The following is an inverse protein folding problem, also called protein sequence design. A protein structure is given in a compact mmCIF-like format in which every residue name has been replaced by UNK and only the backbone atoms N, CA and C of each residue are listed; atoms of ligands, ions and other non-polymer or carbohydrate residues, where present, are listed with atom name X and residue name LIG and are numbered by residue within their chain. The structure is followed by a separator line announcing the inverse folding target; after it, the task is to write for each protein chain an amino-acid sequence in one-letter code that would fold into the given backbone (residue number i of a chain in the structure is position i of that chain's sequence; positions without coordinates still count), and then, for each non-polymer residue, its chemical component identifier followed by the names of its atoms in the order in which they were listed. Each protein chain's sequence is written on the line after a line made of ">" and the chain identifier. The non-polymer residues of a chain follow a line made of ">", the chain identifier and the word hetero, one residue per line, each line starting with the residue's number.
data_IF_447629910056
#
_entry.id   IF_447629910056
#
_cell.length_a   1.000
_cell.length_b   1.000
_cell.length_c   1.000
_cell.angle_alpha   90.00
_cell.angle_beta   90.00
_cell.angle_gamma   90.00
#
_symmetry.space_group_name_H-M   'P 1'
#
loop_
_entity.id
_entity.type
_entity.pdbx_description
1 polymer ?
#
# COMPACT_ATOMS: atom_id res chain seq x y z
N UNK A 1 -3.10 -46.97 10.76
CA UNK A 1 -1.57 -45.98 10.98
C UNK A 1 -1.74 -45.24 9.70
N UNK A 2 -1.84 -45.83 8.40
CA UNK A 2 -2.50 -44.85 6.85
C UNK A 2 -3.15 -43.71 7.06
N UNK A 3 -4.20 -44.17 7.39
CA UNK A 3 -5.70 -43.04 7.44
C UNK A 3 -5.13 -41.73 8.20
N UNK A 4 -4.65 -42.19 9.34
CA UNK A 4 -4.30 -40.73 10.09
C UNK A 4 -3.28 -39.69 9.26
N UNK A 5 -2.23 -40.59 8.96
CA UNK A 5 -1.12 -39.62 7.76
C UNK A 5 -1.99 -39.08 6.71
N UNK A 6 -2.88 -39.58 5.76
CA UNK A 6 -3.72 -39.29 4.76
C UNK A 6 -4.48 -37.67 5.36
N UNK A 7 -5.27 -38.28 6.51
CA UNK A 7 -5.63 -37.30 7.11
C UNK A 7 -4.92 -35.79 7.24
N UNK A 8 -3.74 -36.39 8.12
CA UNK A 8 -2.70 -35.01 8.32
C UNK A 8 -1.98 -34.08 7.46
N UNK A 9 -1.88 -35.34 6.00
CA UNK A 9 -1.68 -34.67 4.83
C UNK A 9 -2.69 -33.48 4.31
N UNK A 10 -4.01 -34.28 4.35
CA UNK A 10 -5.26 -33.23 3.77
C UNK A 10 -5.46 -32.14 4.44
N UNK A 11 -5.52 -32.00 5.69
CA UNK A 11 -6.11 -31.00 6.45
C UNK A 11 -4.51 -29.94 7.04
N UNK A 12 -4.12 -30.46 6.57
CA UNK A 12 -2.53 -29.82 6.21
C UNK A 12 -2.33 -28.60 5.30
N UNK A 13 -2.21 -29.35 3.72
CA UNK A 13 -2.77 -28.90 3.10
C UNK A 13 -3.59 -27.85 2.69
N UNK A 14 -5.22 -28.13 3.12
CA UNK A 14 -5.89 -27.35 3.33
C UNK A 14 -6.10 -25.96 3.85
N UNK A 15 -5.39 -26.47 5.02
CA UNK A 15 -4.58 -24.80 5.93
C UNK A 15 -3.63 -24.00 5.36
N UNK A 16 -2.84 -25.04 4.82
CA UNK A 16 -2.18 -23.62 3.74
C UNK A 16 -2.59 -23.53 2.78
N UNK A 17 -3.26 -23.32 2.15
CA UNK A 17 -4.12 -23.25 0.70
C UNK A 17 -5.32 -22.14 1.06
N UNK A 18 -5.72 -22.33 2.48
CA UNK A 18 -6.21 -21.10 3.44
C UNK A 18 -5.84 -20.08 3.40
N UNK A 19 -4.20 -20.19 4.41
CA UNK A 19 -3.44 -19.41 4.51
C UNK A 19 -3.24 -18.32 3.24
N UNK A 20 -2.17 -19.21 2.91
CA UNK A 20 -1.92 -18.43 1.25
C UNK A 20 -3.06 -17.72 0.50
N UNK A 21 -4.05 -17.92 0.25
CA UNK A 21 -5.25 -17.17 -0.42
C UNK A 21 -5.67 -16.39 0.79
N UNK A 22 -5.45 -16.40 1.83
CA UNK A 22 -6.20 -15.26 2.52
C UNK A 22 -5.25 -14.13 2.42
N UNK A 23 -3.85 -14.52 2.86
CA UNK A 23 -2.42 -13.23 2.57
C UNK A 23 -2.56 -12.84 1.37
N UNK A 24 -3.02 -13.08 -0.15
CA UNK A 24 -2.87 -12.93 -1.41
C UNK A 24 -3.80 -12.12 -1.74
N UNK A 25 -5.43 -12.51 -0.56
CA UNK A 25 -5.98 -11.71 -0.89
C UNK A 25 -6.42 -10.20 0.00
N UNK A 26 -5.63 -10.14 0.94
CA UNK A 26 -4.99 -9.35 2.12
C UNK A 26 -4.36 -8.14 1.13
N UNK A 27 -3.40 -8.81 1.44
CA UNK A 27 -2.25 -7.92 -0.09
C UNK A 27 -2.55 -7.49 -1.09
N UNK A 28 -3.48 -7.94 -1.73
CA UNK A 28 -4.54 -6.84 -3.40
C UNK A 28 -5.50 -6.39 -2.86
N UNK A 29 -6.07 -6.58 -1.47
CA UNK A 29 -6.80 -5.21 -0.62
C UNK A 29 -6.42 -4.10 -0.38
N UNK A 30 -4.92 -4.38 0.53
CA UNK A 30 -4.01 -3.27 1.00
C UNK A 30 -3.67 -2.85 -0.54
N UNK A 31 -3.22 -3.35 -1.37
CA UNK A 31 -2.57 -2.49 -2.49
C UNK A 31 -3.83 -1.56 -3.47
N UNK A 32 -4.92 -2.14 -3.33
CA UNK A 32 -5.79 -1.40 -3.78
C UNK A 32 -6.62 -0.23 -3.16
N UNK A 33 -6.06 -0.27 -1.77
CA UNK A 33 -6.18 1.49 -1.48
C UNK A 33 -5.09 2.55 -1.86
N UNK A 34 -3.57 2.00 -1.89
CA UNK A 34 -2.70 3.05 -2.08
C UNK A 34 -2.81 3.42 -3.33
N UNK A 35 -3.60 2.43 -4.89
CA UNK A 35 -4.11 2.97 -5.83
C UNK A 35 -4.80 4.27 -6.37
N UNK A 36 -6.06 4.63 -5.13
CA UNK A 36 -6.86 5.21 -4.91
C UNK A 36 -6.07 7.07 -4.73
N UNK A 37 -5.07 6.68 -3.95
CA UNK A 37 -4.03 7.59 -3.64
C UNK A 37 -2.84 8.44 -4.41
N UNK A 38 -2.07 7.18 -5.23
CA UNK A 38 -0.89 7.13 -5.41
C UNK A 38 -1.15 6.88 -7.56
N UNK A 39 -0.42 8.03 -7.65
CA UNK A 39 -1.24 7.56 -8.99
C UNK A 39 -0.12 7.14 -10.13
N UNK A 40 -0.30 6.34 -11.13
CA UNK A 40 0.75 5.52 -11.96
C UNK A 40 2.24 5.72 -11.99
N UNK A 41 2.17 7.31 -12.40
CA UNK A 41 3.61 8.14 -12.21
C UNK A 41 3.37 9.37 -11.12
N UNK A 42 4.22 9.47 -10.82
CA UNK A 42 4.64 10.33 -10.21
C UNK A 42 5.79 11.23 -10.37
N UNK A 43 5.97 12.83 -11.13
CA UNK A 43 7.08 13.41 -11.13
C UNK A 43 7.47 14.39 -10.07
N UNK A 44 8.35 14.39 -9.42
CA UNK A 44 8.62 15.07 -8.20
C UNK A 44 10.19 15.95 -9.04
N UNK A 45 10.58 17.05 -8.10
CA UNK A 45 11.53 18.09 -8.36
C UNK A 45 12.95 16.77 -7.56
N UNK A 46 13.95 16.11 -8.42
CA UNK A 46 15.34 16.04 -7.66
C UNK A 46 15.97 16.89 -6.93
N UNK A 47 15.50 17.82 -6.66
CA UNK A 47 16.28 19.14 -5.72
C UNK A 47 15.00 19.90 -5.16
N UNK A 48 14.72 19.77 -4.00
CA UNK A 48 13.31 20.51 -3.65
C UNK A 48 12.10 20.42 -3.31
N UNK A 49 11.15 20.87 -2.74
CA UNK A 49 9.76 20.63 -2.74
C UNK A 49 9.09 20.58 -3.66
N UNK A 50 9.47 21.79 -4.77
CA UNK A 50 8.71 22.48 -5.42
C UNK A 50 9.41 22.87 -6.94
N UNK A 51 8.65 22.41 -8.16
CA UNK A 51 9.27 23.49 -9.22
C UNK A 51 8.04 23.96 -10.42
N UNK A 52 8.53 24.78 -11.20
CA UNK A 52 7.35 25.48 -11.81
C UNK A 52 7.32 24.83 -13.00
N UNK A 53 5.68 24.60 -12.91
CA UNK A 53 4.75 23.87 -13.88
C UNK A 53 4.88 25.05 -15.19
N UNK A 54 5.72 25.07 -16.07
CA UNK A 54 6.30 25.47 -17.10
C UNK A 54 4.67 25.14 -18.47
N UNK A 55 4.88 26.45 -19.48
CA UNK A 55 3.96 26.06 -20.54
C UNK A 55 4.10 24.61 -21.45
N UNK A 56 5.81 24.31 -21.34
CA UNK A 56 6.57 23.44 -22.45
C UNK A 56 6.10 22.38 -21.73
N UNK A 57 5.88 22.05 -20.54
CA UNK A 57 5.58 20.91 -19.25
C UNK A 57 3.67 20.76 -19.73
N UNK A 58 2.76 21.61 -19.54
CA UNK A 58 1.84 21.81 -19.98
C UNK A 58 1.51 21.06 -21.73
N UNK A 59 2.14 21.65 -22.88
CA UNK A 59 1.92 21.25 -24.08
C UNK A 59 2.43 19.62 -23.67
N UNK A 60 3.31 19.18 -23.67
CA UNK A 60 3.71 18.05 -23.77
C UNK A 60 2.60 17.19 -23.32
N UNK A 61 1.96 17.28 -22.35
CA UNK A 61 1.15 16.38 -21.28
C UNK A 61 0.01 16.53 -22.20
N UNK A 62 -0.23 17.65 -22.71
CA UNK A 62 -1.57 17.72 -23.97
C UNK A 62 -1.39 17.16 -25.34
N UNK A 63 -0.06 17.42 -25.51
CA UNK A 63 -0.10 16.69 -27.36
C UNK A 63 -0.33 15.35 -26.66
N UNK A 64 0.24 14.49 -25.88
CA UNK A 64 0.52 13.05 -25.78
C UNK A 64 -0.75 12.73 -25.34
N UNK A 65 -2.13 13.50 -24.99
CA UNK A 65 -3.05 13.19 -24.32
C UNK A 65 -3.23 12.24 -22.92
N UNK A 66 -2.66 12.74 -22.07
CA UNK A 66 -1.87 12.31 -20.76
C UNK A 66 -2.65 12.68 -19.93
N UNK A 67 -3.74 12.06 -19.22
CA UNK A 67 -4.90 12.69 -17.71
C UNK A 67 -3.54 12.62 -16.45
N UNK A 68 -3.80 14.20 -16.39
CA UNK A 68 -2.48 14.44 -15.23
C UNK A 68 -3.57 15.35 -14.34
N UNK A 69 -3.27 15.36 -13.02
CA UNK A 69 -3.74 16.48 -11.34
C UNK A 69 -2.12 16.65 -10.94
N UNK A 70 -2.22 18.38 -10.92
CA UNK A 70 -1.47 18.85 -9.99
C UNK A 70 -1.52 18.15 -8.17
N UNK A 71 -0.32 18.47 -7.73
CA UNK A 71 -0.79 18.40 -6.35
C UNK A 71 0.86 19.24 -5.78
N UNK A 72 0.78 20.05 -4.53
CA UNK A 72 1.30 19.77 -3.52
C UNK A 72 1.21 19.41 -2.26
N UNK A 73 2.22 18.74 -1.59
CA UNK A 73 2.29 18.13 0.25
C UNK A 73 3.21 18.82 0.58
N UNK A 74 3.15 18.56 1.86
CA UNK A 74 3.75 18.73 3.20
C UNK A 74 3.05 18.81 4.63
N UNK A 75 4.21 18.69 5.53
CA UNK A 75 3.41 18.73 7.19
C UNK A 75 3.44 19.72 7.83
N UNK A 76 1.57 19.79 7.82
CA UNK A 76 0.89 21.06 8.65
C UNK A 76 0.50 20.00 10.75
N UNK A 77 0.81 21.10 11.53
CA UNK A 77 0.01 20.88 12.57
C UNK A 77 -1.32 21.25 12.10
N UNK A 78 -2.11 20.07 12.67
CA UNK A 78 -3.84 20.18 12.32
C UNK A 78 -4.10 20.45 13.84
N UNK A 79 -4.86 21.71 14.39
CA UNK A 79 -5.63 21.42 15.53
C UNK A 79 -6.89 22.07 15.50
N UNK A 80 -7.92 21.41 16.24
CA UNK A 80 -8.67 21.36 16.68
C UNK A 80 -9.57 21.53 18.58
N UNK A 81 -9.75 22.80 18.73
CA UNK A 81 -9.97 23.25 20.33
C UNK A 81 -8.57 22.89 21.22
N UNK A 82 -8.04 22.09 21.86
CA UNK A 82 -7.02 21.54 22.58
C UNK A 82 -6.38 20.49 22.34
N UNK A 83 -6.63 19.54 21.08
CA UNK A 83 -6.01 18.47 20.57
C UNK A 83 -5.26 18.89 19.00
N UNK A 84 -4.29 18.39 18.91
CA UNK A 84 -3.31 18.48 18.19
C UNK A 84 -2.74 17.41 17.28
N UNK A 85 -2.52 17.23 15.62
CA UNK A 85 -1.73 16.38 15.70
C UNK A 85 -1.11 16.83 14.03
N UNK A 86 0.10 16.29 14.27
CA UNK A 86 1.01 16.27 12.66
C UNK A 86 0.36 15.20 11.73
N UNK A 87 0.06 16.28 10.97
CA UNK A 87 -0.84 15.23 9.04
C UNK A 87 0.19 15.70 8.16
N UNK A 88 0.08 15.27 6.91
CA UNK A 88 0.40 15.59 5.83
C UNK A 88 -1.07 16.13 4.91
N UNK A 89 -0.74 17.63 5.14
CA UNK A 89 -2.15 18.07 4.58
C UNK A 89 -1.30 18.12 2.68
N UNK A 90 -2.12 17.22 2.02
CA UNK A 90 -2.14 16.97 0.31
C UNK A 90 -3.36 17.96 -0.62
N UNK A 91 -2.51 19.19 -1.22
CA UNK A 91 -3.32 19.79 -1.98
C UNK A 91 -3.36 19.16 -3.26
N UNK A 92 -4.46 19.00 -3.71
CA UNK A 92 -4.80 18.48 -5.33
C UNK A 92 -5.62 19.47 -5.97
N UNK A 93 -5.39 19.30 -7.25
CA UNK A 93 -6.87 20.39 -8.28
C UNK A 93 -7.97 19.64 -8.56
N UNK A 94 -8.57 20.07 -9.61
CA UNK A 94 -9.38 19.33 -10.95
C UNK A 94 -9.06 18.41 -11.12
N UNK A 95 -8.00 17.85 -11.60
CA UNK A 95 -6.81 16.35 -12.02
C UNK A 95 -6.83 15.76 -10.96
N UNK A 96 -7.41 15.57 -9.95
CA UNK A 96 -7.59 14.23 -8.79
C UNK A 96 -8.96 13.57 -9.07
N UNK A 97 -8.93 12.20 -9.24
CA UNK A 97 -9.94 11.78 -10.34
C UNK A 97 -10.68 11.08 -8.98
N UNK A 98 -11.81 11.22 -10.03
CA UNK A 98 -13.11 11.17 -9.31
C UNK A 98 -13.50 9.79 -8.36
N UNK A 99 -12.90 8.58 -9.56
CA UNK A 99 -13.35 7.39 -8.77
C UNK A 99 -12.64 7.35 -7.71
N UNK A 100 -11.49 7.80 -7.69
CA UNK A 100 -10.91 7.76 -6.24
C UNK A 100 -11.64 8.17 -5.00
N UNK A 101 -11.79 9.79 -5.07
CA UNK A 101 -12.69 10.30 -4.33
C UNK A 101 -14.21 9.50 -3.88
N UNK A 102 -15.12 8.83 -5.14
CA UNK A 102 -15.95 8.23 -4.87
C UNK A 102 -15.90 6.66 -4.19
N UNK A 103 -14.69 6.42 -4.20
CA UNK A 103 -14.12 5.19 -3.79
C UNK A 103 -13.87 5.01 -2.16
N UNK A 104 -13.12 6.29 -1.64
CA UNK A 104 -12.73 6.48 -0.77
C UNK A 104 -13.39 7.38 0.55
N UNK A 105 -14.57 8.52 0.03
CA UNK A 105 -14.90 8.91 0.81
C UNK A 105 -16.05 7.96 1.64
N UNK A 106 -15.79 8.21 2.76
CA UNK A 106 -16.78 7.75 4.08
C UNK A 106 -18.06 8.42 4.15
N UNK A 107 -17.96 9.67 4.40
CA UNK A 107 -18.92 10.61 5.42
C UNK A 107 -18.54 12.37 4.45
N UNK A 108 -19.78 13.40 4.30
CA UNK A 108 -19.56 14.43 3.60
C UNK A 108 -19.64 14.18 2.47
N UNK A 109 -18.97 15.33 1.87
CA UNK A 109 -18.43 15.79 0.72
C UNK A 109 -17.20 16.32 0.22
N UNK A 110 -16.85 15.77 -0.89
CA UNK A 110 -14.75 16.18 -1.23
C UNK A 110 -15.34 17.99 -1.52
N UNK A 111 -14.13 18.30 -1.06
CA UNK A 111 -14.10 20.07 -0.95
C UNK A 111 -14.41 20.28 -2.32
N UNK A 112 -15.24 21.81 -2.09
CA UNK A 112 -15.22 22.63 -3.17
C UNK A 112 -13.49 23.49 -3.77
N UNK A 113 -13.39 23.61 -4.85
CA UNK A 113 -12.15 24.21 -5.54
C UNK A 113 -12.58 25.42 -5.01
N UNK A 114 -10.68 26.27 -4.73
CA UNK A 114 -11.21 27.68 -4.23
C UNK A 114 -11.50 28.48 -2.93
N UNK A 115 -11.76 27.04 -2.08
CA UNK A 115 -12.60 26.90 -0.73
C UNK A 115 -11.37 26.48 0.64
N UNK A 116 -11.88 27.29 1.60
CA UNK A 116 -11.26 26.55 2.58
C UNK A 116 -11.86 25.98 3.57
N UNK A 117 -12.18 24.37 2.64
CA UNK A 117 -12.34 23.12 3.17
C UNK A 117 -11.84 22.08 3.00
N UNK A 118 -11.51 21.29 3.84
CA UNK A 118 -10.80 19.66 3.57
C UNK A 118 -11.21 18.91 3.80
N UNK A 119 -11.06 17.49 3.11
CA UNK A 119 -11.61 15.85 3.68
C UNK A 119 -10.31 15.45 4.54
N UNK A 120 -10.89 15.17 5.58
CA UNK A 120 -9.94 14.48 6.75
C UNK A 120 -10.07 13.01 6.71
N UNK A 121 -8.50 12.43 7.06
CA UNK A 121 -8.69 10.86 7.30
C UNK A 121 -9.75 10.55 8.42
N UNK A 122 -10.35 9.21 8.53
CA UNK A 122 -11.29 8.62 9.84
C UNK A 122 -10.70 8.64 11.06
N UNK A 123 -9.23 7.98 11.17
CA UNK A 123 -8.69 8.27 12.03
C UNK A 123 -8.15 9.45 13.13
N UNK A 124 -7.57 10.26 11.90
CA UNK A 124 -7.62 12.12 12.15
C UNK A 124 -8.74 12.58 12.70
N UNK A 125 -9.80 12.52 11.94
CA UNK A 125 -10.62 13.24 12.61
C UNK A 125 -11.82 12.36 13.78
N UNK A 126 -11.58 11.15 14.17
CA UNK A 126 -12.29 10.54 15.08
C UNK A 126 -11.36 11.01 16.32
N UNK A 127 -9.82 11.40 16.42
CA UNK A 127 -8.46 11.12 17.65
C UNK A 127 -8.90 13.04 18.00
N UNK A 128 -9.44 14.29 16.86
CA UNK A 128 -9.25 15.23 16.95
C UNK A 128 -10.91 15.84 17.43
N UNK A 129 -11.76 14.64 17.39
CA UNK A 129 -13.22 15.33 17.19
C UNK A 129 -14.27 16.12 15.99
N UNK A 130 -13.17 15.83 15.03
CA UNK A 130 -13.62 16.35 13.87
C UNK A 130 -15.12 15.95 13.46
N UNK A 131 -16.15 17.03 13.10
CA UNK A 131 -17.69 16.28 12.50
C UNK A 131 -17.57 17.45 11.25
N UNK A 132 -18.03 17.07 10.28
CA UNK A 132 -18.32 17.63 8.84
C UNK A 132 -19.42 18.80 8.74
N UNK A 133 -18.91 19.74 8.53
CA UNK A 133 -19.82 21.52 7.97
C UNK A 133 -20.00 21.69 9.56
N UNK A 134 -19.12 20.93 10.61
CA UNK A 134 -18.95 22.18 11.94
C UNK A 134 -18.49 23.50 11.68
N UNK A 135 -19.19 24.39 11.91
CA UNK A 135 -18.95 25.97 11.53
C UNK A 135 -18.29 26.36 12.93
N UNK A 136 -18.92 25.77 14.09
CA UNK A 136 -18.67 26.64 15.42
C UNK A 136 -17.15 26.82 15.85
N UNK A 137 -16.43 25.31 15.47
CA UNK A 137 -15.76 25.17 15.85
C UNK A 137 -14.63 24.57 14.86
N UNK A 138 -13.59 25.85 14.34
CA UNK A 138 -13.22 25.78 13.15
C UNK A 138 -11.85 25.26 13.33
N UNK A 139 -11.12 24.23 12.28
CA UNK A 139 -9.89 23.40 11.96
C UNK A 139 -8.97 24.64 11.78
N UNK A 140 -7.91 24.22 12.81
CA UNK A 140 -6.70 25.14 12.58
C UNK A 140 -5.72 24.77 11.57
N UNK A 141 -5.22 25.01 10.81
CA UNK A 141 -4.11 24.25 10.16
C UNK A 141 -2.81 25.79 10.32
N UNK A 142 -1.65 24.69 10.99
CA UNK A 142 -0.26 25.52 11.07
C UNK A 142 0.52 24.64 10.32
N UNK A 143 1.04 25.82 9.30
CA UNK A 143 2.84 25.51 8.65
C UNK A 143 3.72 26.60 9.14
N UNK A 144 4.99 25.91 9.04
CA UNK A 144 6.50 26.38 9.24
C UNK A 144 5.98 27.85 8.58
N UNK A 145 6.94 29.04 8.55
CA UNK A 145 7.34 29.98 7.73
C UNK A 145 8.90 30.01 7.29
N UNK A 146 8.32 29.79 5.92
CA UNK A 146 10.02 30.01 5.28
C UNK A 146 10.67 31.28 5.43
N UNK A 147 11.54 31.60 6.36
CA UNK A 147 11.61 32.77 6.83
C UNK A 147 13.24 33.26 7.07
N UNK A 148 14.04 33.93 6.67
CA UNK A 148 15.11 34.35 7.66
C UNK A 148 15.23 35.41 8.25
N UNK A 149 14.26 35.70 8.68
CA UNK A 149 14.10 36.49 9.99
C UNK A 149 14.53 36.68 11.26
N UNK A 150 14.88 37.66 11.96
CA UNK A 150 14.79 37.52 13.81
C UNK A 150 13.36 37.29 14.48
N UNK A 151 13.06 36.10 14.79
CA UNK A 151 11.95 35.60 15.74
C UNK A 151 11.56 36.47 16.76
N UNK A 152 10.69 37.31 17.09
CA UNK A 152 10.52 37.96 18.13
C UNK A 152 8.79 37.58 18.78
N UNK A 153 8.26 36.68 17.95
CA UNK A 153 6.98 35.92 18.74
C UNK A 153 6.92 34.82 17.99
N UNK A 154 5.63 33.62 18.71
CA UNK A 154 5.18 32.47 18.16
C UNK A 154 4.58 33.13 16.72
N UNK A 155 3.86 33.97 16.54
CA UNK A 155 3.27 34.19 14.90
C UNK A 155 4.30 34.71 13.77
N UNK A 156 5.52 35.07 14.37
CA UNK A 156 6.48 34.77 13.75
C UNK A 156 6.90 33.90 12.53
N UNK A 157 7.06 32.17 13.49
CA UNK A 157 7.04 31.44 13.15
C UNK A 157 6.10 30.15 12.51
N UNK A 158 4.77 30.49 12.60
CA UNK A 158 3.41 29.43 12.26
C UNK A 158 2.93 30.84 11.10
N UNK A 159 3.01 30.47 10.05
CA UNK A 159 1.36 30.03 9.03
C UNK A 159 0.39 30.19 9.66
N UNK A 160 -1.05 30.44 9.67
CA UNK A 160 -1.95 29.30 10.23
C UNK A 160 -3.30 30.05 9.41
N UNK A 161 -4.13 28.82 8.87
CA UNK A 161 -5.49 29.03 8.23
C UNK A 161 -6.50 28.69 8.86
N UNK A 162 -7.30 28.59 8.98
CA UNK A 162 -8.57 27.99 9.38
C UNK A 162 -9.70 27.81 8.16
N UNK A 163 -9.89 26.22 8.51
CA UNK A 163 -10.80 25.93 7.43
C UNK A 163 -11.77 24.52 8.49
N UNK A 164 -12.39 24.07 7.33
CA UNK A 164 -13.80 23.31 7.50
C UNK A 164 -13.97 21.71 7.22
N UNK A 165 -13.98 21.07 7.64
CA UNK A 165 -14.10 19.50 7.39
C UNK A 165 -15.40 19.50 6.53
N UNK A 166 -15.26 19.14 5.12
CA UNK A 166 -16.55 18.96 4.19
C UNK A 166 -16.91 17.33 4.17
N UNK A 167 -15.80 16.53 4.29
CA UNK A 167 -15.76 15.24 4.31
C UNK A 167 -15.02 14.51 4.99
N UNK A 168 -15.31 13.22 5.66
CA UNK A 168 -14.21 12.30 6.32
C UNK A 168 -14.23 10.97 5.49
N UNK A 169 -12.78 10.77 5.03
CA UNK A 169 -12.41 9.38 4.19
C UNK A 169 -11.72 8.14 4.89
N UNK A 170 -11.86 7.17 4.06
CA UNK A 170 -11.79 5.91 4.65
C UNK A 170 -10.72 5.22 3.66
N UNK A 171 -9.51 4.61 4.25
CA UNK A 171 -8.42 4.05 3.70
C UNK A 171 -7.62 2.83 4.11
N UNK A 172 -6.61 3.19 4.82
CA UNK A 172 -5.67 2.31 5.76
C UNK A 172 -5.89 2.90 6.74
N UNK A 173 -5.40 1.92 8.02
CA UNK A 173 -5.07 2.99 9.31
C UNK A 173 -3.94 4.00 8.94
N UNK A 174 -2.73 3.78 8.49
CA UNK A 174 -1.97 4.71 8.29
C UNK A 174 -2.10 6.47 7.57
N UNK A 175 -2.90 5.97 6.48
CA UNK A 175 -3.51 7.23 5.64
C UNK A 175 -5.05 7.89 6.71
N UNK A 176 -5.37 6.65 7.21
CA UNK A 176 -6.72 7.65 7.86
C UNK A 176 -5.87 8.54 9.11
N UNK A 177 -4.99 8.37 9.79
CA UNK A 177 -4.34 8.86 10.52
C UNK A 177 -3.25 10.24 10.42
N UNK A 178 -3.41 9.98 8.54
CA UNK A 178 -2.08 10.71 8.41
C UNK A 178 -2.22 12.15 7.54
N UNK A 179 -3.07 11.82 6.83
CA UNK A 179 -3.01 12.02 5.49
C UNK A 179 -4.40 13.52 5.66
N UNK A 180 -4.54 14.75 5.12
CA UNK A 180 -5.82 15.28 4.76
C UNK A 180 -5.46 15.64 3.17
N UNK A 181 -6.66 15.66 2.52
CA UNK A 181 -7.12 16.43 1.15
C UNK A 181 -7.51 17.76 1.75
N UNK A 182 -6.86 18.81 0.56
CA UNK A 182 -7.45 20.49 0.36
C UNK A 182 -7.20 20.60 -1.18
N UNK A 183 -7.92 21.91 -1.55
CA UNK A 183 -7.47 22.34 -2.39
C UNK A 183 -5.67 22.74 -2.70
N UNK A 184 -5.52 23.20 -3.85
CA UNK A 184 -4.19 23.03 -3.61
C UNK A 184 -3.57 24.46 -3.82
N UNK A 185 -4.25 25.30 -4.15
CA UNK A 185 -4.65 27.07 -3.61
C UNK A 185 -3.95 27.18 -2.31
N UNK A 186 -5.04 26.71 -1.79
CA UNK A 186 -5.04 27.04 -0.17
C UNK A 186 -4.25 26.55 0.15
N UNK A 187 -3.36 24.92 0.25
CA UNK A 187 -2.12 24.60 0.72
C UNK A 187 -1.11 25.25 -0.11
N UNK A 188 -0.55 25.77 -1.39
CA UNK A 188 0.37 26.83 -1.84
C UNK A 188 0.47 27.67 -0.60
N UNK A 189 -0.75 28.43 -0.54
CA UNK A 189 -0.83 29.99 0.21
C UNK A 189 -0.32 29.57 1.54
N UNK A 190 -0.55 28.23 2.28
CA UNK A 190 -1.05 28.11 3.49
C UNK A 190 0.92 27.81 3.68
N UNK A 191 1.68 27.24 2.81
CA UNK A 191 3.40 26.80 2.88
C UNK A 191 3.98 28.05 2.09
N UNK A 192 3.16 29.35 1.65
CA UNK A 192 4.04 30.46 0.99
C UNK A 192 4.88 29.64 -0.55
N UNK A 193 4.00 28.82 -1.08
CA UNK A 193 4.48 28.35 -2.32
C UNK A 193 3.89 29.49 -3.22
N UNK A 194 5.08 29.81 -4.27
CA UNK A 194 4.48 30.44 -5.46
C UNK A 194 3.27 29.66 -6.37
N UNK A 195 1.89 30.71 -6.86
CA UNK A 195 1.23 29.90 -7.53
C UNK A 195 1.71 28.87 -9.10
N UNK A 196 2.81 29.38 -9.41
CA UNK A 196 3.11 28.55 -10.85
C UNK A 196 3.98 27.25 -10.61
N UNK A 197 3.93 27.26 -9.43
CA UNK A 197 4.78 25.93 -8.83
C UNK A 197 4.58 24.94 -8.00
N UNK A 198 4.26 24.01 -8.54
CA UNK A 198 3.65 22.33 -8.16
C UNK A 198 4.45 21.87 -7.37
N UNK A 199 4.05 20.29 -6.52
CA UNK A 199 5.25 19.81 -5.87
C UNK A 199 5.06 18.52 -5.89
N UNK A 200 4.51 18.11 -7.28
CA UNK A 200 4.01 17.03 -8.31
C UNK A 200 3.31 17.14 -9.60
N UNK A 201 3.70 16.46 -10.27
CA UNK A 201 2.73 16.20 -11.58
C UNK A 201 2.13 14.74 -11.32
N UNK A 202 1.13 14.41 -11.30
CA UNK A 202 0.28 13.14 -11.16
C UNK A 202 -0.39 12.42 -12.22
N UNK A 203 -0.06 11.53 -12.81
CA UNK A 203 -0.55 10.77 -13.99
C UNK A 203 -1.08 9.74 -13.88
N UNK A 204 -2.48 9.96 -13.61
CA UNK A 204 -3.47 8.46 -12.94
C UNK A 204 -3.91 7.39 -14.36
N UNK A 205 -3.95 7.88 -15.59
CA UNK A 205 -3.80 6.38 -16.41
C UNK A 205 -2.29 6.34 -17.34
N UNK A 206 -1.73 5.65 -17.49
CA UNK A 206 -0.96 4.98 -17.54
C UNK A 206 -0.33 4.74 -19.36
N UNK A 207 -1.10 5.33 -19.81
CA UNK A 207 -1.04 5.07 -21.69
C UNK A 207 0.16 5.50 -22.46
N UNK A 208 1.38 5.87 -21.43
CA UNK A 208 2.65 6.51 -21.80
C UNK A 208 3.51 5.45 -20.29
N UNK A 209 4.56 4.81 -21.72
CA UNK A 209 5.74 4.36 -20.93
C UNK A 209 6.63 5.36 -20.20
N UNK A 210 6.80 4.83 -18.48
CA UNK A 210 7.67 6.01 -18.06
C UNK A 210 9.11 6.11 -18.47
N UNK A 211 9.64 5.55 -19.22
CA UNK A 211 10.78 5.86 -19.95
C UNK A 211 10.73 7.59 -20.59
N UNK A 212 9.91 6.78 -21.67
CA UNK A 212 9.17 8.31 -22.11
C UNK A 212 9.08 9.67 -21.84
N UNK A 213 8.49 9.79 -20.49
CA UNK A 213 7.98 10.73 -19.32
C UNK A 213 9.53 10.81 -18.83
N UNK A 214 10.23 10.17 -18.60
CA UNK A 214 11.66 10.21 -17.88
C UNK A 214 12.24 10.96 -18.74
N UNK A 215 12.55 10.77 -19.99
CA UNK A 215 13.38 11.33 -21.33
C UNK A 215 13.22 12.82 -21.57
N UNK A 216 12.01 12.94 -21.14
CA UNK A 216 11.03 14.28 -21.65
C UNK A 216 11.68 15.43 -20.28
N UNK A 217 11.24 14.71 -18.82
CA UNK A 217 11.97 15.64 -17.87
C UNK A 217 13.14 15.65 -17.52
N UNK A 218 13.74 15.20 -17.65
CA UNK A 218 15.55 14.26 -17.79
C UNK A 218 15.75 14.68 -16.34
N UNK A 219 17.26 14.66 -15.88
CA UNK A 219 17.80 14.35 -13.92
C UNK A 219 17.32 15.12 -13.40
N UNK A 220 16.88 16.44 -13.99
CA UNK A 220 16.37 17.37 -12.77
C UNK A 220 15.07 16.45 -12.10
N UNK A 221 14.26 15.68 -12.58
CA UNK A 221 12.91 15.46 -12.10
C UNK A 221 12.99 14.12 -11.62
N UNK A 222 12.62 13.50 -10.69
CA UNK A 222 12.58 12.07 -10.03
C UNK A 222 10.79 11.51 -11.06
N UNK A 223 11.22 9.93 -11.16
CA UNK A 223 9.62 10.02 -12.02
C UNK A 223 9.62 9.07 -11.43
N UNK A 224 8.82 8.72 -10.78
CA UNK A 224 8.33 7.19 -9.71
C UNK A 224 7.21 6.76 -10.23
N UNK A 225 7.60 5.39 -10.26
CA UNK A 225 6.01 4.41 -10.54
C UNK A 225 5.25 4.16 -9.03
N UNK A 226 4.11 3.68 -8.99
CA UNK A 226 3.60 3.12 -7.93
C UNK A 226 4.33 2.50 -6.91
N UNK A 227 4.41 1.52 -7.43
CA UNK A 227 5.91 0.44 -6.22
C UNK A 227 6.84 1.55 -5.67
N UNK A 228 7.60 2.25 -6.51
CA UNK A 228 8.98 3.49 -5.98
C UNK A 228 8.42 4.51 -4.88
N UNK A 229 7.09 4.97 -5.16
CA UNK A 229 6.27 5.80 -4.33
C UNK A 229 5.86 5.19 -3.04
N UNK A 230 5.47 3.83 -2.95
CA UNK A 230 5.18 3.27 -1.75
C UNK A 230 6.07 2.28 -1.42
N UNK A 231 7.58 2.13 -1.71
CA UNK A 231 8.59 1.12 -1.36
C UNK A 231 8.14 0.50 0.43
N UNK A 232 7.89 1.55 0.63
CA UNK A 232 8.00 0.93 2.20
C UNK A 232 7.09 -0.45 2.73
N UNK A 233 5.79 0.21 2.33
CA UNK A 233 4.94 -1.05 1.68
C UNK A 233 5.14 -2.21 1.22
N UNK A 234 5.59 -1.70 0.26
CA UNK A 234 6.06 -3.57 -0.85
C UNK A 234 6.86 -3.90 -0.51
N UNK A 235 8.18 -3.37 0.34
CA UNK A 235 8.58 -4.46 0.97
C UNK A 235 8.56 -5.07 1.94
N UNK A 236 7.74 -4.17 3.61
CA UNK A 236 6.95 -4.44 3.64
C UNK A 236 5.80 -6.01 3.61
N UNK A 237 5.76 -5.58 2.66
CA UNK A 237 3.99 -7.21 2.13
C UNK A 237 5.31 -8.08 1.40
N UNK A 238 6.12 -7.61 1.02
CA UNK A 238 7.53 -8.85 0.16
C UNK A 238 8.12 -9.85 1.38
N UNK A 239 8.47 -8.75 2.39
CA UNK A 239 8.96 -9.23 3.57
C UNK A 239 7.99 -10.21 4.02
N UNK A 240 6.85 -10.21 4.58
CA UNK A 240 5.87 -10.75 5.24
C UNK A 240 5.74 -12.23 4.39
N UNK A 241 5.48 -12.07 2.48
CA UNK A 241 5.44 -13.29 1.79
C UNK A 241 7.06 -13.99 1.88
N UNK A 242 7.56 -13.78 2.49
CA UNK A 242 8.95 -14.69 2.11
C UNK A 242 9.01 -15.27 3.71
N UNK A 243 8.52 -14.64 4.90
CA UNK A 243 8.03 -15.47 6.03
C UNK A 243 7.33 -16.62 5.91
N UNK A 244 6.29 -16.29 5.26
CA UNK A 244 5.07 -17.15 4.51
C UNK A 244 5.64 -18.29 4.36
N UNK A 245 6.41 -18.06 3.23
CA UNK A 245 6.92 -19.17 2.32
C UNK A 245 8.23 -20.18 2.90
N UNK A 246 8.92 -19.32 3.84
CA UNK A 246 9.84 -20.18 4.75
C UNK A 246 9.33 -21.15 5.79
N UNK A 247 8.16 -20.50 6.44
CA UNK A 247 7.12 -21.12 7.13
C UNK A 247 6.68 -22.52 6.81
N UNK A 248 6.17 -22.36 5.38
CA UNK A 248 5.47 -23.17 4.37
C UNK A 248 6.59 -24.61 4.34
N UNK A 249 8.05 -23.82 3.58
CA UNK A 249 8.91 -25.03 3.24
C UNK A 249 9.60 -25.45 4.71
N UNK A 250 9.77 -25.38 6.00
CA UNK A 250 9.70 -25.96 6.92
C UNK A 250 8.53 -27.03 7.73
N UNK A 251 7.16 -26.43 7.04
CA UNK A 251 6.29 -27.56 6.97
C UNK A 251 6.47 -28.52 6.46
N UNK A 252 6.49 -28.83 5.11
CA UNK A 252 6.65 -29.51 3.39
C UNK A 252 7.90 -30.40 4.30
N UNK A 253 9.05 -29.68 4.63
CA UNK A 253 10.06 -31.03 5.47
C UNK A 253 9.56 -31.71 6.68
N UNK A 254 8.80 -31.21 7.41
CA UNK A 254 8.07 -31.68 8.73
C UNK A 254 7.38 -33.24 7.76
N UNK A 255 6.29 -32.51 7.31
CA UNK A 255 5.38 -33.67 6.38
C UNK A 255 6.05 -35.05 5.50
N UNK A 256 7.21 -34.54 4.88
CA UNK A 256 8.23 -35.38 4.49
C UNK A 256 8.50 -36.37 5.55
N UNK A 257 9.19 -35.89 6.64
CA UNK A 257 9.81 -36.71 7.61
C UNK A 257 8.34 -37.60 8.00
N UNK A 258 7.72 -36.74 8.49
CA UNK A 258 5.94 -38.43 9.29
C UNK A 258 5.94 -38.89 7.97
N UNK A 259 6.13 -38.56 6.59
CA UNK A 259 5.49 -39.77 5.55
C UNK A 259 7.05 -40.53 5.54
N UNK A 260 7.98 -40.36 5.39
CA UNK A 260 9.12 -41.09 5.59
C UNK A 260 9.39 -42.43 6.58
N UNK A 261 8.86 -41.36 8.04
CA UNK A 261 8.66 -42.50 9.28
C UNK A 261 7.66 -43.78 9.53
N UNK A 262 6.18 -42.65 8.40
CA UNK A 262 5.21 -43.98 8.43
C UNK A 262 5.71 -45.07 7.47
N UNK A 263 6.61 -44.78 6.14
CA UNK A 263 6.73 -45.78 5.30
C UNK A 263 7.93 -46.02 6.26
N UNK A 264 8.61 -46.00 6.70
CA UNK A 264 9.74 -47.57 6.95
C UNK A 264 9.08 -47.73 8.28
N UNK A 265 8.30 -47.46 9.41
CA UNK A 265 7.42 -48.38 9.99
C UNK A 265 6.62 -49.17 9.48
N UNK A 266 6.25 -49.29 8.20
CA UNK A 266 5.42 -50.15 7.70
C UNK A 266 6.73 -50.95 6.76
N UNK A 267 7.66 -50.86 6.42
CA UNK A 267 8.15 -51.80 5.81
C UNK A 267 8.96 -52.41 7.14
N UNK A 268 9.16 -52.28 8.16
CA UNK A 268 9.42 -52.88 9.48
C UNK A 268 8.42 -53.70 9.84
N UNK A 269 7.32 -53.52 9.99
CA UNK A 269 5.80 -54.39 10.53
C UNK A 269 5.13 -55.22 9.13
N UNK A 270 6.08 -55.11 7.71
CA UNK A 270 6.09 -56.34 7.29
C UNK A 270 7.44 -56.74 6.47
N UNK A 271 8.30 -57.10 7.08
CA UNK A 271 9.59 -57.73 7.06
C UNK A 271 9.29 -58.97 7.21
N UNK A 272 8.32 -59.89 8.35
CA UNK A 272 8.54 -60.92 7.97
C UNK A 272 7.38 -61.61 6.31
N UNK A 273 6.47 -60.99 5.95
CA UNK A 273 6.12 -61.17 5.06
C UNK A 273 6.91 -60.44 3.41
N UNK A 274 7.93 -60.00 3.48
CA UNK A 274 8.60 -59.73 2.79
C UNK A 274 10.03 -61.02 2.71
N UNK A 275 9.80 -61.76 3.41
CA UNK A 275 10.85 -62.57 3.18
C UNK A 275 9.96 -64.33 2.36
N UNK A 276 9.08 -64.19 2.64
CA UNK A 276 7.88 -64.92 2.22
C UNK A 276 7.65 -65.02 1.06
N UNK A 277 7.58 -63.49 0.35
CA UNK A 277 7.07 -62.89 -0.78
C UNK A 277 8.58 -63.58 -1.96
N UNK A 278 9.75 -62.98 -1.03
CA UNK A 278 11.16 -63.50 -2.02
C UNK A 278 11.39 -64.89 -2.46
N UNK A 279 10.67 -65.91 -1.19
CA UNK A 279 10.80 -66.80 -1.57
C UNK A 279 9.70 -67.52 -2.65
N UNK A 280 8.57 -66.70 -2.40
CA UNK A 280 7.44 -67.18 -3.82
C UNK A 280 8.20 -66.71 -5.24
N UNK A 281 9.57 -66.36 -4.84
CA UNK A 281 10.00 -65.57 -6.38
C UNK A 281 10.16 -64.42 -6.79
N UNK A 282 9.75 -63.72 -6.10
CA UNK A 282 9.69 -62.03 -6.35
C UNK A 282 11.12 -61.21 -5.85
N UNK A 283 11.34 -60.32 -7.07
CA UNK A 283 12.20 -59.83 -7.28
C UNK A 283 12.53 -58.60 -6.49
N UNK A 284 14.13 -58.75 -5.68
CA UNK A 284 14.37 -57.56 -4.94
C UNK A 284 13.52 -55.84 -5.10
N UNK A 285 13.61 -55.62 -6.91
CA UNK A 285 13.18 -54.77 -7.62
C UNK A 285 11.35 -54.49 -7.72
N UNK A 286 10.92 -55.77 -7.90
CA UNK A 286 9.42 -55.81 -7.75
C UNK A 286 9.01 -55.49 -5.99
N UNK A 287 9.75 -56.00 -5.62
CA UNK A 287 9.40 -55.84 -3.54
C UNK A 287 9.48 -53.86 -3.42
N UNK A 288 10.51 -53.62 -3.95
CA UNK A 288 10.88 -52.05 -3.93
C UNK A 288 9.69 -51.00 -4.70
N UNK A 289 9.30 -52.11 -6.02
CA UNK A 289 7.89 -51.03 -6.05
C UNK A 289 7.10 -51.22 -5.82
N UNK A 290 6.66 -52.01 -5.20
CA UNK A 290 5.52 -52.57 -4.27
C UNK A 290 5.13 -51.23 -3.47
N UNK A 291 6.40 -51.15 -2.50
CA UNK A 291 6.41 -50.15 -1.54
C UNK A 291 6.67 -48.43 -2.03
N UNK A 292 7.10 -48.32 -3.19
CA UNK A 292 6.99 -47.35 -3.78
C UNK A 292 5.63 -46.93 -4.26
N UNK A 293 4.84 -47.50 -5.00
CA UNK A 293 3.33 -47.24 -5.22
C UNK A 293 2.99 -47.35 -3.80
N UNK A 294 3.05 -47.92 -3.03
CA UNK A 294 2.66 -47.61 -1.57
C UNK A 294 2.40 -46.03 -1.13
N UNK A 295 3.69 -45.67 -0.96
CA UNK A 295 4.39 -44.52 -1.10
C UNK A 295 3.27 -43.10 -1.83
N UNK A 296 3.37 -43.22 -3.03
CA UNK A 296 2.36 -42.50 -4.03
C UNK A 296 1.20 -42.57 -3.12
N UNK A 297 0.31 -43.41 -2.85
CA UNK A 297 -0.79 -44.09 -2.58
C UNK A 297 -1.18 -43.45 -1.14
N UNK A 298 -0.55 -43.31 -0.63
CA UNK A 298 -0.28 -42.15 0.92
C UNK A 298 -0.59 -40.65 0.41
N UNK A 299 0.59 -40.78 -0.50
CA UNK A 299 0.84 -39.42 -0.75
C UNK A 299 -0.44 -38.20 -1.80
N UNK A 300 -1.43 -38.85 -2.29
CA UNK A 300 -2.34 -38.56 -2.90
C UNK A 300 -3.53 -38.52 -2.24
#
# INVERSE_FOLDING_TARGET
>A
MSILAIVGVIVSSAAMFVVLSGFSGLKDYSLEFISFVSPDLKITSAKGKSFEFTDKIRSFLEDENISYGLSYEDKTLFSMNENTRIVTLRGVDQGFPKRSVDSMLYQGRWFNLESNEVVVGLGAAYDLGVSTFDVVNPIKLYAPRAGKGQIFSERDILKSTNVMASGIFTLNEELNNSLVFADIDLVKNLFDVDTKNVGSIDIYQNTISAEKVASFFGPQFLTENRVQQNGTIYKMLNTEQLAIYLIFSLRVVVALFNMFGALMMMVIEKKGNLHTLLILGLTKSQVSKIFFYQGVLISV
#
